data_IF_738907302185
#
_entry.id   IF_738907302185
#
_cell.length_a   1.000
_cell.length_b   1.000
_cell.length_c   1.000
_cell.angle_alpha   90.00
_cell.angle_beta   90.00
_cell.angle_gamma   90.00
#
_symmetry.space_group_name_H-M   'P 1'
#
loop_
_entity.id
_entity.type
_entity.pdbx_description
1 polymer ?
#
# COMPACT_ATOMS: atom_id res chain seq x y z
N UNK A 1 10.25 2.72 -18.38
CA UNK A 1 10.22 2.85 -16.74
C UNK A 1 10.15 4.25 -16.45
N UNK A 2 10.63 4.96 -16.74
CA UNK A 2 11.26 6.37 -15.81
C UNK A 2 9.89 7.13 -16.12
N UNK A 3 8.60 6.96 -16.07
CA UNK A 3 7.16 7.73 -16.15
C UNK A 3 6.72 7.25 -15.05
N UNK A 4 6.81 5.63 -14.61
CA UNK A 4 5.99 4.95 -13.22
C UNK A 4 6.77 5.56 -12.04
N UNK A 5 8.37 5.64 -12.26
CA UNK A 5 9.05 5.79 -11.33
C UNK A 5 8.87 7.91 -11.30
N UNK A 6 8.40 8.77 -12.04
CA UNK A 6 8.44 10.03 -11.44
C UNK A 6 7.23 10.23 -10.56
N UNK A 7 6.09 9.27 -11.34
CA UNK A 7 5.12 9.62 -10.81
C UNK A 7 5.09 8.82 -9.25
N UNK A 8 5.40 8.21 -9.08
CA UNK A 8 6.05 7.97 -7.14
C UNK A 8 6.62 8.76 -6.34
N UNK A 9 7.77 9.69 -7.00
CA UNK A 9 8.54 10.48 -6.69
C UNK A 9 7.24 11.73 -6.45
N UNK A 10 6.78 11.98 -7.31
CA UNK A 10 6.25 13.39 -7.24
C UNK A 10 5.07 12.96 -5.83
N UNK A 11 4.26 12.01 -6.22
CA UNK A 11 3.48 11.31 -4.60
C UNK A 11 4.53 11.50 -3.37
N UNK A 12 5.54 10.87 -3.39
CA UNK A 12 6.31 11.05 -1.56
C UNK A 12 6.41 13.11 -1.96
N UNK A 13 7.03 13.75 -3.04
CA UNK A 13 7.30 14.86 -2.55
C UNK A 13 5.88 15.76 -2.36
N UNK A 14 4.61 15.52 -3.49
CA UNK A 14 3.42 16.52 -2.67
C UNK A 14 2.66 15.89 -1.02
N UNK A 15 3.37 14.69 -0.17
CA UNK A 15 3.36 14.23 0.75
C UNK A 15 4.12 15.32 1.33
N UNK A 16 5.36 15.17 1.47
CA UNK A 16 6.02 15.90 2.21
C UNK A 16 5.63 17.52 2.90
N UNK A 17 4.79 18.46 1.58
CA UNK A 17 5.03 19.67 1.42
C UNK A 17 3.51 19.57 1.91
N UNK A 18 2.36 18.50 1.84
CA UNK A 18 0.70 18.60 2.14
C UNK A 18 1.29 18.56 3.73
N UNK A 19 2.02 17.91 4.37
CA UNK A 19 2.50 17.49 5.91
C UNK A 19 2.97 18.30 6.39
N UNK A 20 3.82 19.32 5.96
CA UNK A 20 4.52 20.33 6.52
C UNK A 20 3.67 21.66 6.17
N UNK A 21 2.79 21.89 5.35
CA UNK A 21 1.92 22.83 5.68
C UNK A 21 0.91 22.52 6.73
N UNK A 22 0.05 20.95 6.45
CA UNK A 22 -0.61 21.11 7.54
C UNK A 22 -0.22 20.60 9.08
N UNK A 23 1.08 20.37 9.21
CA UNK A 23 1.05 20.28 10.70
C UNK A 23 2.43 21.51 10.91
N UNK A 24 2.33 22.47 10.30
CA UNK A 24 3.77 23.34 10.85
C UNK A 24 3.19 24.81 10.68
N UNK A 25 1.89 24.81 9.81
CA UNK A 25 1.52 26.11 8.97
C UNK A 25 0.37 26.39 9.07
N UNK A 26 -0.71 25.17 9.14
CA UNK A 26 -2.36 25.07 9.22
C UNK A 26 -2.86 24.82 10.36
N UNK A 27 -3.30 25.80 10.94
CA UNK A 27 -4.46 25.29 11.89
C UNK A 27 -5.69 24.64 11.11
N UNK A 28 -5.79 24.71 10.72
CA UNK A 28 -7.24 24.35 9.25
C UNK A 28 -7.40 22.70 9.78
N UNK A 29 -8.61 22.17 10.43
CA UNK A 29 -8.88 20.81 10.89
C UNK A 29 -9.08 20.07 9.26
N UNK A 30 -9.63 20.97 8.15
CA UNK A 30 -9.62 20.77 7.00
C UNK A 30 -8.70 19.94 6.26
N UNK A 31 -7.48 20.76 6.00
CA UNK A 31 -6.29 20.57 5.47
C UNK A 31 -5.58 19.11 6.30
N UNK A 32 -5.49 19.57 7.72
CA UNK A 32 -5.31 18.03 8.74
C UNK A 32 -6.03 16.54 8.02
N UNK A 33 -7.14 17.11 8.07
CA UNK A 33 -8.19 15.40 7.17
C UNK A 33 -7.80 15.21 6.56
N UNK A 34 -7.62 16.55 5.18
CA UNK A 34 -7.11 15.84 3.56
C UNK A 34 -5.79 15.69 4.26
N UNK A 35 -4.75 15.90 5.01
CA UNK A 35 -3.26 15.73 4.48
C UNK A 35 -3.16 13.70 5.45
N UNK A 36 -4.22 13.57 6.48
CA UNK A 36 -4.27 12.49 6.86
C UNK A 36 -4.77 11.52 5.58
N UNK A 37 -6.05 11.87 5.23
CA UNK A 37 -6.71 11.24 4.18
C UNK A 37 -5.39 10.63 3.16
N UNK A 38 -4.97 11.49 2.55
CA UNK A 38 -3.85 11.27 1.47
C UNK A 38 -2.76 10.33 1.98
N UNK A 39 -2.46 10.60 3.26
CA UNK A 39 -1.46 9.79 3.62
C UNK A 39 -1.69 8.16 3.66
N UNK A 40 -2.61 8.18 4.38
CA UNK A 40 -3.91 6.15 4.73
C UNK A 40 -3.54 6.12 3.31
N UNK A 41 -3.98 6.60 2.38
CA UNK A 41 -3.91 5.79 1.24
C UNK A 41 -2.89 5.93 0.41
N UNK A 42 -1.93 6.30 0.96
CA UNK A 42 -0.33 5.74 0.41
C UNK A 42 0.01 5.05 1.23
N UNK A 43 -0.30 4.66 2.49
CA UNK A 43 0.35 3.71 3.30
C UNK A 43 -0.68 2.23 3.26
N UNK A 44 -2.25 2.46 2.76
CA UNK A 44 -2.56 1.08 2.25
C UNK A 44 -2.60 0.88 1.26
N UNK A 45 -1.91 1.72 0.24
CA UNK A 45 -1.64 1.49 -1.08
C UNK A 45 -0.56 0.05 -1.00
N UNK A 46 0.90 1.14 0.34
CA UNK A 46 2.35 0.82 0.16
C UNK A 46 1.80 -0.42 1.11
N UNK A 47 1.14 -1.10 1.80
CA UNK A 47 0.53 -2.18 2.64
C UNK A 47 0.06 -3.01 1.86
N UNK A 48 -0.78 -3.02 0.86
CA UNK A 48 -1.54 -4.21 0.23
C UNK A 48 -0.50 -4.16 -1.18
N UNK A 49 0.25 -3.69 -1.50
CA UNK A 49 1.12 -4.26 -2.70
C UNK A 49 2.46 -5.31 -1.42
N UNK A 50 2.86 -5.08 -0.26
CA UNK A 50 3.53 -5.57 -0.15
C UNK A 50 2.80 -6.84 1.35
N UNK A 51 1.47 -6.78 1.20
CA UNK A 51 0.98 -7.95 1.87
C UNK A 51 0.84 -9.10 0.62
N UNK A 52 0.99 -8.76 -0.24
CA UNK A 52 0.87 -9.69 -1.55
C UNK A 52 1.91 -10.68 -1.99
N UNK A 53 3.19 -9.72 -1.10
CA UNK A 53 4.18 -10.51 -1.37
C UNK A 53 4.72 -11.73 -0.07
N UNK A 54 4.18 -11.03 1.08
CA UNK A 54 4.28 -11.70 2.50
C UNK A 54 3.14 -12.33 2.63
N UNK A 55 1.81 -12.29 2.40
CA UNK A 55 1.28 -13.62 1.99
C UNK A 55 1.36 -14.47 0.57
N UNK A 56 1.45 -15.47 1.28
CA UNK A 56 1.84 -16.22 0.33
C UNK A 56 0.19 -16.30 -0.61
N UNK A 57 0.35 -16.34 -2.29
CA UNK A 57 -0.84 -16.17 -2.86
C UNK A 57 -1.52 -17.68 -2.68
N UNK A 58 -2.88 -17.58 -2.84
CA UNK A 58 -3.86 -18.93 -2.31
C UNK A 58 -3.18 -20.42 -3.25
N UNK A 59 -2.57 -19.86 -4.13
CA UNK A 59 -1.93 -20.89 -4.92
C UNK A 59 -0.81 -22.31 -4.64
N UNK A 60 -0.16 -21.28 -3.57
CA UNK A 60 0.88 -22.16 -2.99
C UNK A 60 0.03 -23.00 -1.86
N UNK A 61 -0.68 -22.56 -1.62
CA UNK A 61 -1.87 -23.84 -0.47
C UNK A 61 -2.37 -24.99 -1.44
N UNK A 62 -2.41 -24.85 -2.63
CA UNK A 62 -3.05 -26.03 -3.41
C UNK A 62 -1.87 -26.53 -3.45
N UNK A 63 -0.80 -26.19 -4.15
CA UNK A 63 0.41 -27.06 -4.28
C UNK A 63 0.76 -28.11 -2.95
N UNK A 64 0.12 -27.79 -1.38
CA UNK A 64 0.86 -28.42 -0.88
C UNK A 64 0.10 -29.82 -0.38
N UNK A 65 -0.76 -29.87 -0.83
CA UNK A 65 -2.06 -30.83 -0.92
C UNK A 65 -2.00 -32.05 -2.69
N UNK A 66 -0.37 -32.72 -2.46
CA UNK A 66 -0.83 -33.51 -3.76
C UNK A 66 -1.20 -34.80 -3.17
N UNK A 67 -1.34 -35.37 -1.87
CA UNK A 67 -1.95 -36.40 -1.03
C UNK A 67 -2.62 -37.05 -0.88
N UNK A 68 -3.54 -36.14 -1.34
CA UNK A 68 -5.41 -36.74 -0.94
C UNK A 68 -5.92 -37.47 -2.09
N UNK A 69 -5.68 -37.78 -3.31
CA UNK A 69 -6.70 -38.83 -3.80
C UNK A 69 -5.98 -40.04 -4.16
N UNK A 70 -5.24 -40.84 -3.49
CA UNK A 70 -5.04 -42.49 -3.49
C UNK A 70 -5.13 -42.91 -2.43
N UNK A 71 -5.90 -43.13 -1.84
CA UNK A 71 -6.73 -44.06 -0.95
C UNK A 71 -8.26 -44.07 -0.88
N UNK A 72 -8.86 -44.42 -2.12
CA UNK A 72 -10.18 -44.42 -2.06
C UNK A 72 -10.34 -45.93 -3.35
N UNK A 73 -9.01 -47.10 -3.28
CA UNK A 73 -9.48 -48.26 -3.74
C UNK A 73 -10.36 -49.31 -3.07
#
# INVERSE_FOLDING_TARGET
>A
MFFKFGIKILFVVIEIFLGFYSLLISDSLLLKFIFFAVTAAIIAFGMLKSLNRVLPSDNDYIKLNPEEEEEAE
#
